data_IF_398654879664
#
_entry.id   IF_398654879664
#
_cell.length_a   1.000
_cell.length_b   1.000
_cell.length_c   1.000
_cell.angle_alpha   90.00
_cell.angle_beta   90.00
_cell.angle_gamma   90.00
#
_symmetry.space_group_name_H-M   'P 1'
#
loop_
_entity.id
_entity.type
_entity.pdbx_description
1 polymer ?
#
# COMPACT_ATOMS: atom_id res chain seq x y z
N UNK A 1 -32.57 33.48 3.25
CA UNK A 1 -33.32 32.34 3.68
C UNK A 1 -32.57 31.28 2.75
N UNK A 2 -31.25 30.96 3.74
CA UNK A 2 -30.51 29.55 3.79
C UNK A 2 -31.53 28.01 4.19
N UNK A 3 -30.84 27.43 2.79
CA UNK A 3 -31.37 26.01 2.96
C UNK A 3 -30.88 24.93 1.53
N UNK A 4 -30.06 24.67 1.63
CA UNK A 4 -29.29 23.45 2.13
C UNK A 4 -27.81 23.01 1.77
N UNK A 5 -26.75 23.69 1.62
CA UNK A 5 -25.61 22.54 2.60
C UNK A 5 -25.02 21.97 1.58
N UNK A 6 -23.19 22.05 1.28
CA UNK A 6 -22.46 21.40 0.88
C UNK A 6 -22.30 20.43 1.87
N UNK A 7 -22.25 19.32 0.66
CA UNK A 7 -21.46 18.12 1.77
C UNK A 7 -20.46 18.15 1.99
N UNK A 8 -20.58 18.43 3.39
CA UNK A 8 -19.37 18.58 4.51
C UNK A 8 -19.00 17.32 4.51
N UNK A 9 -18.92 16.62 4.24
CA UNK A 9 -17.32 15.63 4.99
C UNK A 9 -16.50 15.76 5.64
N UNK A 10 -16.95 15.96 6.95
CA UNK A 10 -16.01 15.89 7.78
C UNK A 10 -16.48 15.31 8.81
N UNK A 11 -17.03 14.41 9.16
CA UNK A 11 -17.30 13.77 10.20
C UNK A 11 -15.91 12.16 10.77
N UNK A 12 -14.84 12.75 11.35
CA UNK A 12 -14.24 11.26 11.69
C UNK A 12 -15.15 10.75 12.74
N UNK A 13 -16.01 10.00 12.57
CA UNK A 13 -16.76 8.93 13.49
C UNK A 13 -16.41 7.36 13.29
N UNK A 14 -15.68 7.11 14.44
CA UNK A 14 -14.74 5.88 13.95
C UNK A 14 -15.62 4.76 14.40
N UNK A 15 -16.50 4.70 13.73
CA UNK A 15 -17.76 3.88 13.45
C UNK A 15 -17.18 2.11 13.14
N UNK A 16 -16.39 1.37 14.01
CA UNK A 16 -15.95 -0.27 13.65
C UNK A 16 -17.30 -0.52 13.18
N UNK A 17 -17.14 -1.33 12.35
CA UNK A 17 -18.03 -2.62 11.54
C UNK A 17 -18.12 -2.58 9.82
N UNK A 18 -18.21 -1.06 9.36
CA UNK A 18 -18.02 -1.01 7.97
C UNK A 18 -17.03 -0.56 7.36
N UNK A 19 -17.05 -0.55 6.03
CA UNK A 19 -16.19 0.26 5.18
C UNK A 19 -15.67 1.59 5.19
N UNK A 20 -14.81 2.12 5.54
CA UNK A 20 -14.21 3.63 5.37
C UNK A 20 -13.70 3.95 3.82
N UNK A 21 -14.58 5.13 3.61
CA UNK A 21 -14.47 6.02 3.04
C UNK A 21 -12.95 6.89 2.76
N UNK A 22 -12.06 6.21 1.98
CA UNK A 22 -10.72 7.49 2.17
C UNK A 22 -10.77 8.78 1.76
N UNK A 23 -10.33 9.49 2.57
CA UNK A 23 -10.21 11.09 1.72
C UNK A 23 -9.29 11.13 0.59
N UNK A 24 -9.20 12.15 0.01
CA UNK A 24 -8.08 12.52 -0.95
C UNK A 24 -6.87 12.27 -0.86
N UNK A 25 -6.04 12.59 0.45
CA UNK A 25 -5.02 12.59 0.86
C UNK A 25 -4.58 10.81 1.23
N UNK A 26 -5.33 10.21 1.87
CA UNK A 26 -5.03 8.68 1.79
C UNK A 26 -5.33 7.74 0.45
N UNK A 27 -6.29 8.27 -0.58
CA UNK A 27 -5.82 7.51 -1.64
C UNK A 27 -4.91 8.08 -2.83
N UNK A 28 -3.74 9.41 -2.28
CA UNK A 28 -3.01 9.57 -2.86
C UNK A 28 -1.57 9.03 -2.08
N UNK A 29 -1.76 8.40 -0.72
CA UNK A 29 -0.65 7.90 -0.03
C UNK A 29 -1.06 5.89 -0.86
N UNK A 30 -2.25 5.84 -0.84
CA UNK A 30 -2.74 4.58 -1.91
C UNK A 30 -2.07 4.42 -2.52
N UNK A 31 -2.21 5.10 -3.90
CA UNK A 31 -1.47 5.08 -5.28
C UNK A 31 -0.38 5.14 -4.71
N UNK A 32 0.63 6.08 -3.85
CA UNK A 32 2.14 6.23 -3.88
C UNK A 32 2.65 4.34 -3.49
N UNK A 33 1.86 4.02 -2.78
CA UNK A 33 2.32 2.44 -2.17
C UNK A 33 1.74 1.62 -3.02
N UNK A 34 0.85 1.76 -3.46
CA UNK A 34 0.37 0.95 -5.32
C UNK A 34 1.80 1.03 -6.58
N UNK A 35 2.04 1.67 -6.09
CA UNK A 35 3.64 2.22 -7.26
C UNK A 35 4.58 0.94 -6.65
N UNK A 36 4.64 1.76 -5.60
CA UNK A 36 6.48 1.12 -5.12
C UNK A 36 5.80 -0.66 -4.92
N UNK A 37 4.60 -1.39 -4.57
CA UNK A 37 4.77 -2.47 -4.47
C UNK A 37 4.90 -3.48 -6.32
N UNK A 38 4.12 -2.44 -7.59
CA UNK A 38 4.21 -2.83 -8.35
C UNK A 38 5.36 -3.28 -9.43
N UNK A 39 6.49 -2.18 -8.86
CA UNK A 39 8.23 -1.73 -8.88
C UNK A 39 8.74 -2.96 -8.10
N UNK A 40 8.72 -3.71 -6.53
CA UNK A 40 8.86 -4.63 -6.44
C UNK A 40 8.19 -5.91 -7.04
N UNK A 41 7.58 -5.70 -7.44
CA UNK A 41 6.68 -7.59 -7.65
C UNK A 41 7.61 -7.06 -9.64
N UNK A 42 7.78 -6.32 -10.06
CA UNK A 42 8.17 -6.23 -11.16
C UNK A 42 9.43 -6.89 -11.11
N UNK A 43 10.83 -6.32 -10.16
CA UNK A 43 11.69 -6.68 -9.88
C UNK A 43 11.94 -8.53 -9.28
N UNK A 44 10.92 -9.21 -8.50
CA UNK A 44 10.89 -10.46 -8.34
C UNK A 44 10.89 -11.09 -10.20
N UNK A 45 9.93 -10.54 -10.65
CA UNK A 45 9.52 -11.13 -11.78
C UNK A 45 10.63 -11.17 -12.78
N UNK A 46 11.44 -9.95 -12.93
CA UNK A 46 12.57 -10.22 -13.80
C UNK A 46 13.53 -10.81 -13.18
N UNK A 47 13.83 -11.03 -11.98
CA UNK A 47 14.79 -12.22 -11.54
C UNK A 47 14.55 -13.96 -11.77
N UNK A 48 13.32 -14.24 -12.09
CA UNK A 48 12.42 -15.30 -12.41
C UNK A 48 13.60 -16.31 -13.17
N UNK A 49 14.50 -16.98 -12.79
CA UNK A 49 14.85 -18.15 -13.22
C UNK A 49 14.83 -19.95 -12.70
N UNK A 50 15.45 -20.50 -13.56
CA UNK A 50 15.56 -21.75 -13.42
C UNK A 50 16.42 -22.02 -12.25
N UNK A 51 16.05 -22.45 -11.05
CA UNK A 51 17.09 -23.08 -9.58
C UNK A 51 16.91 -21.68 -8.14
N UNK A 52 16.56 -20.79 -8.90
CA UNK A 52 15.77 -19.16 -8.09
C UNK A 52 15.12 -20.09 -6.64
N UNK A 53 15.56 -19.53 -5.63
CA UNK A 53 14.17 -19.69 -4.39
C UNK A 53 13.67 -18.71 -4.05
N UNK A 54 12.70 -18.81 -3.42
CA UNK A 54 11.35 -18.16 -3.03
C UNK A 54 11.87 -17.23 -1.94
N UNK A 55 12.87 -17.57 -1.30
CA UNK A 55 13.58 -16.78 0.11
C UNK A 55 14.77 -15.85 -0.97
N UNK A 56 15.10 -15.74 -1.84
CA UNK A 56 15.70 -15.18 -2.60
C UNK A 56 14.83 -13.95 -3.68
N UNK A 57 13.74 -14.69 -4.29
CA UNK A 57 12.19 -13.84 -4.65
C UNK A 57 12.24 -12.70 -3.25
N UNK A 58 11.87 -13.30 -2.40
CA UNK A 58 11.28 -12.07 -1.12
C UNK A 58 12.30 -11.40 -0.95
N UNK A 59 13.63 -11.70 -0.51
CA UNK A 59 14.74 -10.46 -0.74
C UNK A 59 14.96 -9.36 -1.68
N UNK A 60 14.87 -9.66 -2.66
CA UNK A 60 14.66 -8.87 -3.98
C UNK A 60 13.53 -7.90 -3.82
N UNK A 61 12.13 -8.36 -3.33
CA UNK A 61 11.18 -7.37 -2.92
C UNK A 61 11.52 -7.09 -2.10
N UNK A 62 11.75 -7.48 -0.62
CA UNK A 62 12.43 -6.68 0.15
C UNK A 62 13.08 -5.59 0.05
N UNK A 63 14.53 -5.90 -0.55
CA UNK A 63 15.26 -4.89 -1.12
C UNK A 63 14.54 -3.11 -2.15
N UNK A 64 14.07 -4.02 -3.15
CA UNK A 64 13.21 -3.23 -4.10
C UNK A 64 11.94 -2.13 -3.42
N UNK A 65 11.71 -2.96 -2.18
CA UNK A 65 10.74 -1.98 -1.32
C UNK A 65 11.72 -0.70 -0.63
N UNK A 66 12.92 -1.21 -0.36
CA UNK A 66 14.18 -0.58 0.70
C UNK A 66 14.01 0.57 -0.26
N UNK A 67 14.40 0.12 -1.80
CA UNK A 67 15.14 1.22 -2.01
C UNK A 67 14.32 2.42 -2.61
N UNK A 68 13.17 2.23 -2.43
CA UNK A 68 11.84 3.45 -2.87
C UNK A 68 11.40 4.48 -1.46
N UNK A 69 12.83 3.88 -0.30
CA UNK A 69 11.95 4.84 0.98
C UNK A 69 11.25 4.14 1.29
N UNK A 70 10.35 2.78 1.03
CA UNK A 70 9.16 1.84 1.67
C UNK A 70 9.70 1.30 3.10
N UNK A 71 8.90 0.93 3.87
CA UNK A 71 8.83 -0.35 4.81
C UNK A 71 8.53 -1.44 4.24
N UNK A 72 8.41 -2.98 3.82
CA UNK A 72 8.07 -3.85 3.99
C UNK A 72 7.09 -4.05 4.60
N UNK A 73 6.16 -4.43 4.24
CA UNK A 73 4.61 -4.44 5.30
C UNK A 73 4.37 -5.85 5.88
N UNK A 74 5.17 -7.26 5.15
CA UNK A 74 5.08 -8.52 5.13
C UNK A 74 6.13 -8.85 6.48
N UNK A 75 7.04 -8.25 6.38
CA UNK A 75 8.24 -8.50 7.61
C UNK A 75 7.69 -8.69 8.93
N UNK A 76 7.86 -9.85 10.22
CA UNK A 76 7.35 -9.49 11.08
C UNK A 76 5.57 -9.65 11.29
N UNK A 77 5.01 -9.58 10.44
CA UNK A 77 3.67 -9.42 10.53
C UNK A 77 3.08 -11.09 10.93
N UNK A 78 2.47 -10.62 12.20
CA UNK A 78 1.58 -11.65 12.75
C UNK A 78 2.60 -12.32 13.55
N UNK A 79 4.36 -12.17 13.96
CA UNK A 79 4.73 -13.06 14.61
C UNK A 79 5.05 -14.87 14.33
#
# INVERSE_FOLDING_TARGET
>A
MNSESTPKIVASDNSALGPTLKTKLELQAMREAGRVVAFAVRKAFEALEQGITTRELDEIARVAIESEGAKPGFLGLYG
#
